data_IF_694057757470
#
_entry.id   IF_694057757470
#
_cell.length_a   1.000
_cell.length_b   1.000
_cell.length_c   1.000
_cell.angle_alpha   90.00
_cell.angle_beta   90.00
_cell.angle_gamma   90.00
#
_symmetry.space_group_name_H-M   'P 1'
#
loop_
_entity.id
_entity.type
_entity.pdbx_description
1 polymer ?
#
# COMPACT_ATOMS: atom_id res chain seq x y z
N UNK A 1 0.06 -18.68 24.27
CA UNK A 1 -1.08 -18.90 23.38
C UNK A 1 -0.77 -17.87 21.99
N UNK A 2 -0.28 -18.79 21.24
CA UNK A 2 0.10 -18.31 19.99
C UNK A 2 -0.63 -18.31 19.00
N UNK A 3 -1.23 -17.21 18.78
CA UNK A 3 -2.15 -17.38 17.46
C UNK A 3 -1.69 -17.87 16.23
N UNK A 4 -2.26 -18.62 15.64
CA UNK A 4 -1.66 -19.33 14.83
C UNK A 4 -2.99 -18.75 13.46
N UNK A 5 -1.73 -18.02 13.00
CA UNK A 5 -2.63 -17.37 11.19
C UNK A 5 -2.71 -18.49 10.05
N UNK A 6 -4.13 -18.39 10.09
CA UNK A 6 -4.58 -19.25 9.03
C UNK A 6 -3.65 -20.01 7.95
N UNK A 7 -2.69 -20.84 7.87
CA UNK A 7 -2.31 -20.93 6.52
C UNK A 7 -2.90 -21.82 5.24
N UNK A 8 -3.41 -20.53 4.84
CA UNK A 8 -4.24 -20.59 3.63
C UNK A 8 -2.91 -20.82 2.63
N UNK A 9 -3.21 -22.62 2.08
CA UNK A 9 -2.17 -23.56 0.91
C UNK A 9 -2.05 -22.59 0.12
N UNK A 10 -1.53 -22.51 -0.76
CA UNK A 10 -0.52 -22.21 -1.46
C UNK A 10 -0.37 -23.15 -2.79
N UNK A 11 -1.45 -23.08 -3.67
CA UNK A 11 -1.03 -23.96 -4.98
C UNK A 11 -0.51 -22.95 -5.90
N UNK A 12 0.98 -23.30 -6.01
CA UNK A 12 1.74 -22.77 -7.49
C UNK A 12 1.07 -22.29 -8.58
N UNK A 13 0.49 -21.49 -8.93
CA UNK A 13 -0.20 -21.32 -10.13
C UNK A 13 0.49 -19.90 -10.82
N UNK A 14 1.27 -20.49 -11.60
CA UNK A 14 2.19 -19.35 -12.55
C UNK A 14 1.45 -18.49 -12.72
N UNK A 15 1.47 -17.15 -12.30
CA UNK A 15 0.97 -15.99 -13.21
C UNK A 15 -0.15 -15.19 -11.31
N UNK A 16 -0.14 -16.03 -10.46
CA UNK A 16 -0.80 -14.86 -9.96
C UNK A 16 -0.04 -14.70 -8.33
N UNK A 17 0.53 -13.86 -7.74
CA UNK A 17 0.94 -13.75 -6.63
C UNK A 17 -0.39 -13.20 -5.74
N UNK A 18 -1.09 -13.84 -4.60
CA UNK A 18 -1.91 -13.21 -4.21
C UNK A 18 -1.30 -13.09 -3.06
N UNK A 19 -1.40 -11.39 -2.50
CA UNK A 19 -0.84 -11.00 -1.14
C UNK A 19 -1.94 -10.07 -0.51
N UNK A 20 -2.81 -11.11 0.33
CA UNK A 20 -3.47 -10.34 1.37
C UNK A 20 -3.07 -10.10 2.27
N UNK A 21 -3.42 -8.52 3.14
CA UNK A 21 -2.82 -7.99 4.16
C UNK A 21 -3.60 -7.47 4.38
N UNK A 22 -3.78 -7.91 5.89
CA UNK A 22 -4.87 -7.11 6.83
C UNK A 22 -3.81 -6.28 8.22
N UNK A 23 -4.52 -4.74 8.01
CA UNK A 23 -3.90 -3.88 8.95
C UNK A 23 -4.95 -3.06 9.36
N UNK A 24 -5.16 -2.98 10.86
CA UNK A 24 -6.51 -2.55 11.05
C UNK A 24 -7.71 -3.05 10.62
N UNK A 25 -7.75 -4.55 10.60
CA UNK A 25 -8.72 -4.58 9.85
C UNK A 25 -8.96 -4.81 8.09
N UNK A 26 -8.28 -3.68 8.00
CA UNK A 26 -8.37 -3.63 6.28
C UNK A 26 -7.53 -4.42 5.39
N UNK A 27 -7.98 -4.98 4.22
CA UNK A 27 -7.49 -5.99 3.07
C UNK A 27 -7.60 -4.87 2.47
N UNK A 28 -5.78 -5.17 1.71
CA UNK A 28 -5.24 -5.22 -0.07
C UNK A 28 -5.39 -6.69 -0.48
N UNK A 29 -5.85 -6.51 -1.86
CA UNK A 29 -5.39 -7.37 -2.49
C UNK A 29 -5.13 -7.20 -3.61
N UNK A 30 -4.04 -7.66 -3.99
CA UNK A 30 -3.56 -6.79 -5.79
C UNK A 30 -3.25 -8.51 -6.53
N UNK A 31 -4.42 -8.20 -7.77
CA UNK A 31 -3.83 -9.19 -8.92
C UNK A 31 -3.51 -8.67 -9.97
N UNK A 32 -2.91 -9.37 -11.16
CA UNK A 32 -2.31 -8.28 -12.77
C UNK A 32 -2.92 -7.49 -12.94
N UNK A 33 -4.02 -7.24 -13.09
CA UNK A 33 -5.18 -6.44 -13.60
C UNK A 33 -5.98 -4.92 -12.59
N UNK A 34 -5.72 -5.27 -11.42
CA UNK A 34 -5.78 -4.50 -10.45
C UNK A 34 -5.56 -4.49 -8.61
N UNK A 35 -5.73 -3.69 -8.05
CA UNK A 35 -5.91 -4.39 -7.01
C UNK A 35 -7.79 -3.60 -5.91
N UNK A 36 -8.13 -4.47 -5.48
CA UNK A 36 -9.04 -4.32 -4.38
C UNK A 36 -8.88 -4.12 -3.17
N UNK A 37 -9.56 -2.82 -2.14
CA UNK A 37 -8.86 -2.58 -0.83
C UNK A 37 -10.90 -3.25 -0.28
N UNK A 38 -10.85 -3.35 0.99
CA UNK A 38 -12.23 -3.43 1.74
C UNK A 38 -11.70 -4.14 2.73
N UNK A 39 -12.26 -3.32 3.31
CA UNK A 39 -12.90 -3.47 5.52
C UNK A 39 -13.69 -4.93 5.90
N UNK A 40 -12.24 -5.65 6.92
CA UNK A 40 -13.07 -6.46 7.40
C UNK A 40 -13.71 -6.29 8.46
N UNK A 41 -15.36 -7.18 8.65
CA UNK A 41 -15.99 -6.59 9.76
C UNK A 41 -15.02 -6.62 11.54
N UNK A 42 -14.94 -6.23 12.26
CA UNK A 42 -14.97 -6.19 13.96
C UNK A 42 -15.73 -7.48 14.13
N UNK A 43 -14.42 -8.62 14.52
CA UNK A 43 -15.33 -9.87 15.15
C UNK A 43 -15.64 -9.48 15.88
N UNK A 44 -17.31 -9.55 15.98
CA UNK A 44 -18.56 -9.18 17.42
C UNK A 44 -18.88 -10.68 17.71
N UNK A 45 -18.79 -11.23 18.66
CA UNK A 45 -19.17 -12.69 19.40
C UNK A 45 -20.37 -13.03 18.78
N UNK A 46 -21.23 -12.60 18.10
CA UNK A 46 -23.04 -12.72 17.54
C UNK A 46 -23.35 -12.67 16.76
N UNK A 47 -22.65 -13.08 15.54
CA UNK A 47 -22.83 -12.99 13.83
C UNK A 47 -21.77 -13.77 13.18
N UNK A 48 -22.48 -15.19 12.91
CA UNK A 48 -21.23 -15.77 12.14
C UNK A 48 -21.42 -15.82 10.97
N UNK A 49 -22.08 -14.67 10.41
CA UNK A 49 -21.82 -14.17 8.81
C UNK A 49 -20.43 -13.59 7.99
N UNK A 50 -19.57 -14.04 7.68
CA UNK A 50 -18.83 -13.26 6.91
C UNK A 50 -19.58 -12.40 5.61
N UNK A 51 -19.32 -11.09 6.16
CA UNK A 51 -19.76 -10.17 5.49
C UNK A 51 -18.71 -9.23 5.69
N UNK A 52 -18.34 -8.90 4.04
CA UNK A 52 -17.52 -7.88 4.08
C UNK A 52 -18.23 -6.68 4.15
N UNK A 53 -18.13 -6.18 5.21
CA UNK A 53 -19.52 -4.96 5.52
C UNK A 53 -19.40 -3.84 5.28
N UNK A 54 -18.28 -3.28 3.99
CA UNK A 54 -17.94 -2.53 3.02
C UNK A 54 -18.17 -2.38 1.78
N UNK A 55 -17.88 -1.35 0.68
CA UNK A 55 -18.16 -1.74 -0.80
C UNK A 55 -16.36 -1.73 -1.01
N UNK A 56 -16.11 -3.07 -2.05
CA UNK A 56 -14.84 -3.12 -2.03
C UNK A 56 -14.08 -2.04 -3.20
N UNK A 57 -13.28 -1.61 -2.99
CA UNK A 57 -13.23 -0.79 -3.72
C UNK A 57 -11.80 -1.07 -4.48
N UNK A 58 -12.38 -0.59 -6.02
CA UNK A 58 -11.10 -1.49 -7.22
C UNK A 58 -10.31 0.22 -7.64
N UNK A 59 -9.24 -0.44 -7.45
CA UNK A 59 -7.73 0.77 -7.56
C UNK A 59 -7.05 -0.19 -8.86
N UNK A 60 -7.10 1.08 -9.80
CA UNK A 60 -6.10 0.99 -11.09
C UNK A 60 -4.37 0.89 -10.78
N UNK A 61 -3.70 0.34 -11.24
CA UNK A 61 -2.36 0.72 -10.44
C UNK A 61 -1.67 1.56 -11.24
N UNK A 62 -1.09 2.31 -10.32
CA UNK A 62 -0.43 3.85 -10.71
C UNK A 62 0.27 3.69 -11.99
N UNK A 63 0.61 4.64 -12.93
CA UNK A 63 1.09 4.90 -14.56
C UNK A 63 2.64 4.79 -13.57
N UNK A 64 3.49 3.85 -14.08
CA UNK A 64 5.00 4.06 -13.89
C UNK A 64 5.40 4.82 -15.02
N UNK A 65 5.86 5.89 -14.88
CA UNK A 65 6.25 6.75 -15.94
C UNK A 65 7.57 6.29 -16.12
N UNK A 66 7.76 5.53 -16.55
CA UNK A 66 9.31 4.60 -17.12
C UNK A 66 10.03 6.29 -18.18
N UNK A 67 10.76 6.69 -17.67
CA UNK A 67 12.13 7.29 -18.14
C UNK A 67 12.91 6.52 -19.14
N UNK A 68 12.50 7.03 -20.11
CA UNK A 68 12.56 6.24 -21.90
C UNK A 68 13.72 5.34 -21.83
N UNK A 69 13.25 3.78 -22.40
CA UNK A 69 13.99 3.62 -23.42
C UNK A 69 13.45 3.60 -24.72
N UNK A 70 13.55 4.30 -25.75
CA UNK A 70 13.01 4.41 -27.44
C UNK A 70 13.98 3.44 -27.87
N UNK A 71 13.45 2.03 -27.92
CA UNK A 71 14.24 1.15 -28.63
C UNK A 71 13.54 0.57 -29.70
N UNK A 72 13.35 1.29 -31.29
CA UNK A 72 12.01 0.78 -32.10
C UNK A 72 12.15 -0.65 -32.77
N UNK A 73 11.16 -1.14 -31.75
CA UNK A 73 10.88 -2.81 -31.80
C UNK A 73 10.75 -3.84 -30.81
N UNK A 74 9.64 -3.50 -30.36
CA UNK A 74 8.97 -4.61 -29.70
C UNK A 74 8.26 -3.50 -28.76
N UNK A 75 6.79 -3.22 -28.53
CA UNK A 75 5.52 -2.72 -28.19
C UNK A 75 5.36 -3.90 -27.44
N UNK A 76 5.86 -4.21 -26.69
CA UNK A 76 5.39 -5.93 -25.54
C UNK A 76 4.42 -4.64 -24.24
N UNK A 77 3.42 -4.05 -24.53
CA UNK A 77 2.70 -3.82 -23.04
C UNK A 77 3.06 -4.79 -21.93
N UNK A 78 4.25 -5.01 -21.58
CA UNK A 78 3.81 -5.29 -20.57
C UNK A 78 3.65 -4.30 -19.16
N UNK A 79 2.19 -4.30 -19.34
CA UNK A 79 1.95 -3.38 -17.97
C UNK A 79 2.93 -4.10 -16.53
N UNK A 80 3.43 -3.67 -16.21
CA UNK A 80 4.10 -4.39 -14.84
C UNK A 80 3.10 -4.39 -14.00
N UNK A 81 2.88 -5.14 -13.23
CA UNK A 81 2.08 -5.57 -11.94
C UNK A 81 2.89 -5.60 -10.27
N UNK A 82 2.54 -5.10 -9.68
CA UNK A 82 3.06 -5.33 -8.43
C UNK A 82 3.22 -7.28 -8.41
N UNK A 83 4.44 -6.94 -7.80
CA UNK A 83 4.66 -8.62 -7.21
C UNK A 83 4.80 -9.00 -5.36
N UNK A 84 3.88 -7.54 -5.04
CA UNK A 84 3.61 -7.87 -3.45
C UNK A 84 3.18 -6.43 -3.36
N UNK A 85 2.39 -6.54 -2.27
CA UNK A 85 1.89 -5.07 -1.45
C UNK A 85 1.87 -5.32 0.09
N UNK A 86 1.92 -4.30 0.00
CA UNK A 86 1.79 -3.91 2.09
C UNK A 86 0.97 -2.52 2.58
N UNK A 87 -0.32 -2.16 3.10
CA UNK A 87 -0.79 -1.42 3.40
C UNK A 87 0.10 -0.91 4.82
N UNK A 88 -0.17 0.12 4.97
CA UNK A 88 0.14 1.42 6.28
C UNK A 88 -0.49 1.74 6.45
N UNK A 89 -1.29 2.46 7.39
CA UNK A 89 -2.29 3.73 7.64
C UNK A 89 -2.29 4.89 6.88
N UNK A 90 -1.53 5.29 5.87
CA UNK A 90 -1.75 5.94 4.85
C UNK A 90 -1.64 5.84 3.65
N UNK A 91 -0.55 4.79 3.39
CA UNK A 91 -0.61 4.37 1.77
C UNK A 91 -0.38 2.93 1.49
N UNK A 92 -0.56 2.03 0.43
CA UNK A 92 -0.26 0.91 0.10
C UNK A 92 1.19 1.03 -0.35
N UNK A 93 2.04 0.13 -0.21
CA UNK A 93 3.61 -0.40 -0.93
C UNK A 93 3.16 -0.84 -1.52
N UNK A 94 4.08 -0.34 -2.90
CA UNK A 94 4.02 -1.79 -3.91
C UNK A 94 5.18 -2.01 -4.59
N UNK A 95 5.42 -3.46 -4.22
CA UNK A 95 6.65 -3.67 -4.51
C UNK A 95 6.50 -4.42 -6.07
N UNK A 96 7.28 -3.67 -7.36
CA UNK A 96 8.01 -4.25 -8.72
C UNK A 96 9.27 -5.09 -8.45
N UNK A 97 9.07 -5.65 -9.67
CA UNK A 97 10.37 -5.93 -10.16
C UNK A 97 11.66 -5.40 -9.64
N UNK A 98 12.02 -3.93 -9.97
CA UNK A 98 12.66 -3.26 -10.19
C UNK A 98 12.62 -2.14 -9.19
N UNK A 99 11.62 -1.59 -8.53
CA UNK A 99 11.23 -0.54 -7.83
C UNK A 99 10.16 -0.67 -7.06
N UNK A 100 9.85 0.58 -5.92
CA UNK A 100 9.10 0.65 -5.37
C UNK A 100 8.05 1.59 -5.38
N UNK A 101 6.89 1.58 -5.10
CA UNK A 101 5.83 2.95 -5.23
C UNK A 101 5.69 2.96 -4.25
N UNK A 102 4.66 3.61 -3.67
CA UNK A 102 3.72 4.50 -2.76
C UNK A 102 2.30 4.80 -3.07
N UNK A 103 1.33 4.33 -3.08
CA UNK A 103 0.05 5.57 -3.39
C UNK A 103 -0.60 5.63 -2.30
N UNK A 104 -1.11 6.57 -2.88
CA UNK A 104 -2.03 7.25 -1.62
C UNK A 104 -3.14 6.68 -0.94
N UNK A 105 -4.07 6.38 0.30
CA UNK A 105 -4.96 5.80 0.32
C UNK A 105 -6.26 6.89 0.59
N UNK A 106 -6.00 8.11 0.59
CA UNK A 106 -6.51 9.31 0.91
C UNK A 106 -6.82 10.24 -0.29
N UNK A 107 -5.71 9.59 -1.60
CA UNK A 107 -5.83 11.03 -2.54
C UNK A 107 -5.50 9.94 -3.77
N UNK A 108 -7.13 9.69 -4.37
CA UNK A 108 -7.69 8.58 -5.03
C UNK A 108 -6.58 7.70 -5.64
N UNK A 109 -5.64 6.51 -4.79
CA UNK A 109 -4.33 6.33 -4.95
C UNK A 109 -3.39 7.07 -5.97
N UNK A 110 -3.22 8.25 -5.68
CA UNK A 110 -2.06 8.93 -6.21
C UNK A 110 -0.69 8.52 -5.72
N UNK A 111 0.44 8.40 -6.85
CA UNK A 111 1.32 8.17 -6.54
C UNK A 111 2.52 9.06 -5.45
N UNK A 112 2.64 8.78 -4.50
CA UNK A 112 3.30 10.11 -3.70
C UNK A 112 5.18 9.65 -3.73
N UNK A 113 5.24 8.44 -4.20
CA UNK A 113 6.64 8.16 -3.98
C UNK A 113 6.78 6.65 -5.14
N UNK A 114 8.00 7.00 -5.62
CA UNK A 114 8.67 5.90 -6.49
C UNK A 114 10.35 6.09 -6.08
N UNK A 115 10.98 4.61 -5.99
CA UNK A 115 12.34 4.81 -5.62
C UNK A 115 12.82 3.86 -6.42
N UNK A 116 13.57 3.52 -7.49
CA UNK A 116 14.18 2.37 -8.07
C UNK A 116 15.35 1.37 -7.16
N UNK A 117 15.40 0.34 -6.79
CA UNK A 117 15.80 -0.38 -6.53
C UNK A 117 16.86 -1.02 -7.44
N UNK A 118 18.23 -0.92 -7.59
CA UNK A 118 19.20 -1.52 -8.32
C UNK A 118 19.75 -2.78 -7.58
N UNK A 119 19.86 -3.96 -8.19
CA UNK A 119 20.20 -5.15 -7.73
C UNK A 119 21.72 -4.99 -7.18
N UNK A 120 22.81 -4.22 -7.56
CA UNK A 120 23.76 -3.86 -7.27
C UNK A 120 23.92 -3.11 -5.96
N UNK A 121 22.87 -2.18 -5.16
CA UNK A 121 22.75 -1.93 -3.84
C UNK A 121 21.75 -2.49 -3.12
N UNK A 122 20.84 -3.02 -3.77
CA UNK A 122 19.86 -4.21 -2.70
C UNK A 122 19.82 -5.67 -2.36
N UNK A 123 20.04 -6.13 -4.09
CA UNK A 123 20.12 -7.76 -4.25
C UNK A 123 18.57 -7.40 -5.15
N UNK A 124 18.64 -9.39 -5.36
CA UNK A 124 17.03 -9.39 -5.72
C UNK A 124 16.25 -9.41 -4.77
N UNK A 125 15.47 -8.27 -4.58
CA UNK A 125 13.99 -7.98 -3.24
C UNK A 125 13.10 -9.18 -4.22
N UNK A 126 12.66 -9.62 -3.12
CA UNK A 126 11.82 -11.24 -3.12
C UNK A 126 10.32 -10.73 -2.82
N UNK A 127 10.12 -9.88 -0.97
CA UNK A 127 8.55 -9.37 -0.87
C UNK A 127 9.31 -8.54 0.22
N UNK A 128 7.99 -7.79 0.42
CA UNK A 128 7.43 -7.03 1.56
C UNK A 128 7.46 -7.57 2.96
N UNK A 129 8.05 -7.10 3.95
CA UNK A 129 7.57 -7.81 5.32
C UNK A 129 6.86 -6.69 6.43
N UNK A 130 5.63 -6.64 6.70
CA UNK A 130 4.77 -5.81 7.63
C UNK A 130 5.05 -6.52 9.19
N UNK A 131 5.54 -5.60 9.96
CA UNK A 131 5.05 -5.83 11.35
C UNK A 131 3.64 -6.69 11.71
N UNK A 132 3.45 -7.39 12.32
CA UNK A 132 1.61 -7.45 12.85
C UNK A 132 1.38 -6.75 13.83
N UNK A 133 2.32 -5.86 14.67
CA UNK A 133 1.29 -5.11 15.75
C UNK A 133 1.90 -3.48 15.32
N UNK A 134 2.62 -2.94 14.49
CA UNK A 134 3.40 -1.73 14.20
C UNK A 134 3.30 -2.04 12.42
N UNK A 135 1.96 -1.07 12.19
CA UNK A 135 2.28 -1.53 10.32
C UNK A 135 2.83 -0.36 9.93
N UNK A 136 2.83 1.04 10.50
CA UNK A 136 4.07 1.49 10.32
C UNK A 136 5.16 1.27 10.36
N UNK A 137 5.85 -0.73 9.91
CA UNK A 137 7.21 -0.40 9.81
C UNK A 137 7.32 -1.67 8.79
N UNK A 138 7.50 -1.15 7.62
CA UNK A 138 7.05 -2.41 6.33
C UNK A 138 8.87 -2.33 6.03
N UNK A 139 9.16 -4.07 5.95
CA UNK A 139 10.69 -4.01 5.63
C UNK A 139 10.72 -4.27 4.17
N UNK A 140 11.64 -4.34 3.37
CA UNK A 140 12.35 -5.31 2.13
C UNK A 140 13.13 -6.34 2.82
N UNK A 141 12.56 -7.25 2.32
CA UNK A 141 13.60 -8.77 2.32
C UNK A 141 14.19 -9.03 0.54
N UNK A 142 15.28 -9.06 0.50
CA UNK A 142 15.93 -9.46 -0.46
C UNK A 142 17.31 -10.42 -0.18
N UNK A 143 17.44 -10.87 -1.17
CA UNK A 143 18.94 -12.49 -1.45
C UNK A 143 19.94 -12.09 -0.49
N UNK A 144 20.54 -10.42 -0.44
CA UNK A 144 21.51 -9.78 0.75
C UNK A 144 21.02 -9.90 2.18
N UNK A 145 20.02 -8.68 1.79
CA UNK A 145 19.87 -7.89 3.53
C UNK A 145 18.24 -8.07 3.83
N UNK A 146 17.89 -7.76 4.81
CA UNK A 146 16.45 -6.73 5.00
C UNK A 146 16.77 -5.40 5.27
N UNK A 147 16.23 -4.81 4.60
CA UNK A 147 16.40 -3.18 4.78
C UNK A 147 14.87 -2.60 5.53
N UNK A 148 14.52 -1.77 6.59
CA UNK A 148 13.47 -1.34 6.63
C UNK A 148 13.23 -0.08 6.11
N UNK A 149 12.12 0.66 5.96
CA UNK A 149 11.76 1.57 5.42
C UNK A 149 10.50 2.85 6.33
N UNK A 150 11.35 3.56 6.00
CA UNK A 150 11.12 4.82 6.81
C UNK A 150 10.21 5.63 6.09
N UNK A 151 9.56 5.94 6.42
CA UNK A 151 7.78 6.75 5.82
C UNK A 151 8.13 7.68 6.75
N UNK A 152 8.96 9.19 6.63
CA UNK A 152 8.65 10.05 7.24
C UNK A 152 7.65 11.23 7.01
N UNK A 153 7.00 12.06 8.00
CA UNK A 153 5.90 12.97 7.97
C UNK A 153 4.93 12.58 7.04
N UNK A 154 4.61 11.23 7.01
CA UNK A 154 3.46 10.54 6.30
C UNK A 154 2.31 11.09 6.34
N UNK A 155 2.37 11.47 8.37
CA UNK A 155 0.85 12.05 8.12
C UNK A 155 0.45 13.73 8.32
N UNK A 156 1.69 14.51 8.47
CA UNK A 156 1.72 15.75 7.72
C UNK A 156 1.53 15.88 6.38
N UNK A 157 1.90 14.53 5.74
CA UNK A 157 1.72 15.12 3.70
C UNK A 157 0.52 14.94 3.32
N UNK A 158 -0.21 13.96 4.33
CA UNK A 158 -2.02 13.60 4.56
C UNK A 158 -2.82 14.67 4.98
N UNK A 159 -2.36 15.32 5.52
CA UNK A 159 -3.55 16.23 5.96
C UNK A 159 -3.63 17.07 5.02
N UNK A 160 -2.63 17.58 4.98
CA UNK A 160 -2.27 18.96 3.97
C UNK A 160 -2.82 18.78 2.27
N UNK A 161 -2.61 17.07 2.11
CA UNK A 161 -3.43 16.72 0.81
C UNK A 161 -4.65 17.21 1.07
N UNK A 162 -5.43 16.46 2.52
CA UNK A 162 -6.54 17.06 2.63
C UNK A 162 -7.48 18.23 2.62
N UNK A 163 -6.36 19.18 3.20
CA UNK A 163 -7.22 20.47 2.38
C UNK A 163 -6.80 20.94 1.71
N UNK A 164 -5.97 20.70 0.97
CA UNK A 164 -5.79 21.14 -0.91
C UNK A 164 -7.05 20.78 -1.87
N UNK A 165 -7.74 19.43 -1.04
CA UNK A 165 -8.68 19.33 -1.41
C UNK A 165 -10.19 18.95 -1.01
N UNK A 166 -9.95 20.15 -0.33
CA UNK A 166 -10.83 21.04 0.63
C UNK A 166 -11.91 19.72 1.28
N UNK A 167 -11.36 18.28 2.06
CA UNK A 167 -11.71 17.85 2.59
C UNK A 167 -11.45 17.91 4.31
N UNK A 168 -12.24 19.25 4.85
CA UNK A 168 -11.47 19.30 5.98
C UNK A 168 -11.58 18.88 7.56
N UNK A 169 -12.77 18.80 7.39
CA UNK A 169 -13.43 17.57 8.26
C UNK A 169 -12.57 15.92 8.78
N UNK A 170 -12.18 15.74 7.25
CA UNK A 170 -11.21 14.60 8.07
C UNK A 170 -9.99 14.92 7.73
N UNK A 171 -9.09 16.35 7.27
CA UNK A 171 -8.26 16.92 7.51
C UNK A 171 -7.89 17.29 9.43
N UNK A 172 -8.76 17.84 9.87
CA UNK A 172 -8.92 17.69 11.48
C UNK A 172 -8.24 16.27 12.19
N UNK A 173 -8.86 15.29 11.68
CA UNK A 173 -8.94 13.88 12.28
C UNK A 173 -7.57 13.45 12.22
N UNK A 174 -7.08 13.70 11.31
CA UNK A 174 -5.74 13.44 11.28
C UNK A 174 -4.57 14.27 10.86
N UNK A 175 -4.80 15.61 11.43
CA UNK A 175 -3.51 16.24 11.84
C UNK A 175 -3.11 16.41 13.15
N UNK A 176 -2.23 16.04 13.81
CA UNK A 176 -1.40 15.71 14.97
C UNK A 176 -1.46 16.76 15.80
N UNK A 177 -1.39 17.95 15.23
CA UNK A 177 -0.73 19.31 16.03
C UNK A 177 -1.70 19.75 16.51
N UNK A 178 -1.79 20.63 17.42
CA UNK A 178 -2.83 21.72 16.84
C UNK A 178 -2.52 22.82 16.34
N UNK A 179 -1.26 23.74 16.34
CA UNK A 179 -1.16 24.05 15.19
C UNK A 179 -1.84 23.87 13.72
N UNK A 180 -1.35 22.39 13.75
CA UNK A 180 -1.50 22.32 12.23
C UNK A 180 -2.85 22.19 11.97
N UNK A 181 -3.94 21.89 13.01
CA UNK A 181 -6.03 22.40 13.24
C UNK A 181 -5.96 23.40 13.19
N UNK A 182 -5.28 24.21 13.52
CA UNK A 182 -5.28 25.89 13.48
C UNK A 182 -5.52 26.21 11.93
N UNK A 183 -4.61 25.72 11.15
CA UNK A 183 -4.11 25.95 10.07
C UNK A 183 -5.31 25.13 9.26
N UNK A 184 -5.58 24.00 9.01
CA UNK A 184 -6.92 23.22 8.93
C UNK A 184 -8.19 24.32 8.84
N UNK A 185 -8.54 24.82 10.17
CA UNK A 185 -9.74 25.26 10.26
C UNK A 185 -9.59 26.94 9.41
N UNK A 186 -8.17 27.34 9.23
CA UNK A 186 -7.73 29.22 9.14
C UNK A 186 -8.23 28.59 7.25
N UNK A 187 -8.20 27.64 6.56
CA UNK A 187 -8.07 26.89 5.31
C UNK A 187 -9.71 26.85 5.03
N UNK A 188 -10.84 26.53 5.86
CA UNK A 188 -11.62 25.90 5.51
C UNK A 188 -12.89 27.27 5.18
#
# INVERSE_FOLDING_TARGET
LLFETPRVARPALEGFTLHVRSTEGRVVWASPSCMVEFDLPSATPQNRQPVVDSKPSIIPYPALNAPGEHYPGTVTTNSEYPRACAPTKYHIILLYSSRIAAVSRIAPYDMVCSLNLPSAQYGNVRSLLVQPHNCSEVALYSDRRVYELHFNNEQDQVWRQLVTRKRFSEALKVAPRPEDRSLVVAAE
#
